data_IF_230654300734
#
_entry.id   IF_230654300734
#
_cell.length_a   1.000
_cell.length_b   1.000
_cell.length_c   1.000
_cell.angle_alpha   90.00
_cell.angle_beta   90.00
_cell.angle_gamma   90.00
#
_symmetry.space_group_name_H-M   'P 1'
#
loop_
_entity.id
_entity.type
_entity.pdbx_description
1 polymer ?
#
# COMPACT_ATOMS: atom_id res chain seq x y z
N UNK A 1 10.47 13.96 13.50
CA UNK A 1 11.77 13.10 13.33
C UNK A 1 13.06 14.01 12.63
N UNK A 2 12.79 15.21 12.55
CA UNK A 2 13.54 16.14 12.34
C UNK A 2 14.59 15.65 11.18
N UNK A 3 14.07 14.52 10.41
CA UNK A 3 15.03 14.05 9.10
C UNK A 3 14.37 15.04 7.49
N UNK A 4 15.50 15.19 6.64
CA UNK A 4 15.28 15.79 5.51
C UNK A 4 14.51 14.71 4.46
N UNK A 5 13.86 14.72 3.48
CA UNK A 5 13.25 13.81 2.54
C UNK A 5 14.15 14.16 1.33
N UNK A 6 14.74 13.67 0.72
CA UNK A 6 15.28 13.46 -0.64
C UNK A 6 14.32 13.10 -1.92
N UNK A 7 13.78 14.16 -2.90
CA UNK A 7 13.19 13.76 -4.02
C UNK A 7 13.86 14.20 -4.73
N UNK A 8 14.65 12.60 -5.82
CA UNK A 8 15.14 13.21 -6.92
C UNK A 8 14.30 12.57 -8.32
N UNK A 9 13.92 12.91 -9.03
CA UNK A 9 13.66 12.48 -10.62
C UNK A 9 14.78 11.92 -11.48
N UNK A 10 14.82 10.68 -11.21
CA UNK A 10 16.38 10.22 -12.09
C UNK A 10 15.98 8.19 -12.43
N UNK A 11 16.74 8.22 -12.96
CA UNK A 11 17.37 6.66 -12.71
C UNK A 11 17.82 5.97 -11.33
N UNK A 12 17.22 5.23 -10.75
CA UNK A 12 17.85 5.41 -9.04
C UNK A 12 19.34 4.50 -9.34
N UNK A 13 20.06 4.29 -10.43
CA UNK A 13 21.40 3.48 -10.23
C UNK A 13 21.90 4.55 -10.25
N UNK A 14 21.74 5.65 -11.11
CA UNK A 14 22.64 6.81 -11.22
C UNK A 14 22.52 7.77 -10.09
N UNK A 15 21.10 8.07 -9.38
CA UNK A 15 21.09 8.46 -8.16
C UNK A 15 21.88 7.61 -6.71
N UNK A 16 22.17 6.58 -6.73
CA UNK A 16 22.86 5.58 -5.89
C UNK A 16 24.20 6.28 -6.08
N UNK A 17 24.92 6.13 -7.40
CA UNK A 17 25.87 6.37 -7.49
C UNK A 17 26.45 7.80 -7.04
N UNK A 18 25.56 8.93 -7.19
CA UNK A 18 25.61 10.03 -7.14
C UNK A 18 26.22 10.38 -5.69
N UNK A 19 24.94 9.82 -4.83
CA UNK A 19 24.70 9.92 -3.39
C UNK A 19 26.21 9.11 -2.67
N UNK A 20 26.80 7.87 -3.53
CA UNK A 20 27.91 6.96 -2.86
C UNK A 20 28.86 7.84 -3.00
N UNK A 21 29.19 8.84 -4.18
CA UNK A 21 30.34 9.61 -4.56
C UNK A 21 30.59 10.30 -3.53
N UNK A 22 29.24 11.22 -3.23
CA UNK A 22 29.65 12.42 -2.01
C UNK A 22 29.57 12.22 -0.60
N UNK A 23 29.00 10.76 -0.21
CA UNK A 23 28.75 10.30 0.87
C UNK A 23 28.96 9.01 1.63
N UNK A 24 29.30 8.21 0.89
CA UNK A 24 29.36 6.77 0.69
C UNK A 24 28.63 6.12 1.55
N UNK A 25 27.91 5.21 0.98
CA UNK A 25 26.86 4.52 1.05
C UNK A 25 27.56 3.40 2.19
N UNK A 26 27.17 3.16 3.03
CA UNK A 26 27.09 1.77 4.14
C UNK A 26 25.93 0.80 3.84
N UNK A 27 24.94 0.99 3.78
CA UNK A 27 23.59 0.23 3.76
C UNK A 27 22.48 0.69 2.50
N UNK A 28 21.81 0.09 2.45
CA UNK A 28 20.22 0.86 2.03
C UNK A 28 19.35 -0.47 2.97
N UNK A 29 18.43 -0.09 3.21
CA UNK A 29 17.14 -0.23 3.49
C UNK A 29 15.79 -0.43 2.67
N UNK A 30 15.30 -1.03 2.32
CA UNK A 30 13.66 -0.93 1.31
C UNK A 30 13.09 -1.95 2.48
N UNK A 31 11.55 -2.01 1.34
CA UNK A 31 10.72 -2.80 1.58
C UNK A 31 11.28 -3.39 0.00
N UNK A 32 10.74 -5.11 0.70
CA UNK A 32 10.83 -5.74 -0.32
C UNK A 32 9.89 -5.83 -2.10
N UNK A 33 9.92 -5.61 -2.97
CA UNK A 33 9.24 -5.65 -4.15
C UNK A 33 8.42 -6.85 -4.39
N UNK A 34 7.35 -6.20 -4.51
CA UNK A 34 5.86 -7.44 -4.85
C UNK A 34 5.20 -6.86 -5.94
N UNK A 35 5.39 -5.80 -6.71
CA UNK A 35 4.90 -5.41 -7.73
C UNK A 35 4.57 -5.83 -9.07
N UNK A 36 5.49 -5.52 -10.44
CA UNK A 36 5.25 -6.13 -11.79
C UNK A 36 6.80 -6.51 -11.87
N UNK A 37 7.12 -7.54 -13.33
CA UNK A 37 8.48 -7.79 -13.27
C UNK A 37 9.41 -6.92 -13.88
N UNK A 38 8.98 -5.58 -14.52
CA UNK A 38 9.27 -4.28 -14.49
C UNK A 38 10.50 -3.78 -13.02
N UNK A 39 9.61 -3.48 -12.17
CA UNK A 39 9.82 -3.32 -10.78
C UNK A 39 10.65 -4.08 -10.23
N UNK A 40 10.43 -5.54 -10.61
CA UNK A 40 11.88 -6.81 -9.63
C UNK A 40 13.07 -6.14 -10.81
N UNK A 41 13.10 -6.25 -12.05
CA UNK A 41 14.21 -5.86 -13.01
C UNK A 41 14.67 -4.97 -12.27
N UNK A 42 14.29 -3.19 -11.55
CA UNK A 42 14.71 -2.18 -11.35
C UNK A 42 15.57 -3.43 -10.54
N UNK A 43 15.17 -3.48 -9.36
CA UNK A 43 15.64 -4.25 -8.19
C UNK A 43 16.70 -5.29 -8.04
N UNK A 44 16.87 -6.13 -9.29
CA UNK A 44 17.68 -6.56 -9.69
C UNK A 44 18.85 -5.57 -10.08
N UNK A 45 18.91 -4.74 -10.64
CA UNK A 45 20.15 -3.67 -11.31
C UNK A 45 20.17 -3.28 -10.08
N UNK A 46 19.79 -2.44 -8.82
CA UNK A 46 20.03 -2.17 -7.69
C UNK A 46 21.04 -3.02 -7.07
N UNK A 47 20.70 -4.37 -6.58
CA UNK A 47 21.51 -5.70 -6.33
C UNK A 47 22.66 -5.73 -7.03
N UNK A 48 22.80 -5.71 -8.27
CA UNK A 48 24.08 -5.99 -8.84
C UNK A 48 24.85 -4.54 -8.65
N UNK A 49 24.36 -3.21 -8.52
CA UNK A 49 25.34 -2.20 -8.32
C UNK A 49 25.63 -1.99 -6.70
N UNK A 50 24.90 -2.93 -6.06
CA UNK A 50 24.81 -3.07 -4.43
C UNK A 50 26.46 -4.04 -4.47
N UNK A 51 26.24 -4.67 -5.34
CA UNK A 51 27.63 -6.07 -5.29
C UNK A 51 28.52 -5.71 -5.70
N UNK A 52 28.49 -4.51 -6.71
CA UNK A 52 29.86 -3.71 -6.99
C UNK A 52 30.47 -2.80 -6.22
N UNK A 53 29.16 -2.17 -5.70
CA UNK A 53 30.40 -1.31 -4.40
C UNK A 53 30.12 -1.57 -3.60
N UNK A 54 30.06 -2.64 -2.87
CA UNK A 54 30.51 -3.05 -1.34
C UNK A 54 29.06 -3.06 -0.54
N UNK A 55 28.20 -2.07 -1.23
CA UNK A 55 27.06 -1.82 -0.25
C UNK A 55 26.28 -3.02 0.33
N UNK A 56 25.77 -3.01 1.54
CA UNK A 56 25.22 -4.20 1.88
C UNK A 56 23.50 -3.60 1.43
N UNK A 57 22.25 -4.49 1.06
CA UNK A 57 21.44 -4.06 1.00
C UNK A 57 19.79 -5.20 2.03
N UNK A 58 19.32 -4.23 2.74
CA UNK A 58 18.57 -5.32 3.58
C UNK A 58 16.90 -4.77 3.09
N UNK A 59 16.30 -5.92 2.88
CA UNK A 59 14.90 -5.70 2.23
C UNK A 59 13.79 -6.40 3.79
N UNK A 60 12.69 -5.53 3.88
CA UNK A 60 11.77 -5.67 5.01
C UNK A 60 10.99 -6.41 4.07
N UNK A 61 10.16 -7.34 4.46
CA UNK A 61 8.49 -7.55 3.80
C UNK A 61 7.61 -6.76 3.74
N UNK A 62 7.07 -7.01 2.29
CA UNK A 62 6.12 -6.08 2.45
C UNK A 62 4.43 -6.41 2.96
N UNK A 63 4.08 -5.65 3.73
CA UNK A 63 2.38 -5.97 4.07
C UNK A 63 2.27 -7.81 4.68
N UNK A 64 1.80 -8.28 4.34
CA UNK A 64 1.60 -9.99 4.52
C UNK A 64 1.78 -10.87 2.91
N UNK A 65 2.55 -10.35 2.36
CA UNK A 65 3.20 -11.07 1.33
C UNK A 65 4.29 -11.45 1.55
N UNK A 66 4.47 -13.19 1.17
CA UNK A 66 6.09 -14.12 1.45
C UNK A 66 6.12 -13.91 -0.02
N UNK A 67 7.51 -13.84 -0.28
CA UNK A 67 8.43 -13.82 -1.64
C UNK A 67 9.19 -15.20 -1.77
N UNK A 68 8.69 -15.84 -2.46
CA UNK A 68 9.18 -17.40 -3.05
C UNK A 68 8.49 -18.23 -2.51
N UNK A 69 7.31 -17.80 -1.59
CA UNK A 69 6.44 -19.10 -1.61
C UNK A 69 5.53 -19.77 -2.12
N UNK A 70 6.54 -21.37 -1.77
CA UNK A 70 6.48 -22.41 -2.99
C UNK A 70 4.79 -22.88 -2.87
N UNK A 71 4.38 -22.90 -2.03
CA UNK A 71 2.80 -23.41 -1.39
C UNK A 71 1.71 -22.15 -0.81
N UNK A 72 1.31 -21.95 -1.62
CA UNK A 72 -0.30 -20.94 -0.90
C UNK A 72 -1.04 -21.47 0.58
N UNK A 73 -1.23 -22.56 0.81
CA UNK A 73 -2.05 -23.27 1.64
C UNK A 73 -1.55 -22.98 2.69
N UNK A 74 -0.47 -22.64 3.22
CA UNK A 74 -0.20 -21.92 4.78
C UNK A 74 0.41 -20.51 5.00
N UNK A 75 -0.08 -19.94 3.70
CA UNK A 75 0.20 -18.51 3.19
C UNK A 75 -0.51 -17.40 4.52
N UNK A 76 -1.73 -18.01 4.56
CA UNK A 76 -2.82 -17.13 5.82
C UNK A 76 -2.10 -17.24 7.08
N UNK A 77 -2.05 -17.93 7.45
CA UNK A 77 -0.68 -18.09 8.93
C UNK A 77 0.56 -17.57 8.60
N UNK A 78 0.96 -17.43 7.45
CA UNK A 78 2.45 -16.44 7.71
C UNK A 78 1.72 -15.02 7.55
N UNK A 79 0.87 -14.52 6.78
CA UNK A 79 -0.07 -12.82 6.75
C UNK A 79 -0.49 -12.55 8.28
N UNK A 80 -1.20 -13.43 8.84
CA UNK A 80 -1.90 -13.50 10.14
C UNK A 80 -0.94 -13.20 11.12
N UNK A 81 -0.47 -14.09 11.39
CA UNK A 81 0.87 -14.00 12.45
C UNK A 81 1.82 -12.28 12.07
N UNK A 82 2.24 -11.93 10.56
CA UNK A 82 2.90 -10.64 10.48
C UNK A 82 2.07 -9.68 10.53
N UNK A 83 0.65 -9.59 10.58
CA UNK A 83 0.28 -8.33 10.49
C UNK A 83 -0.63 -8.61 11.60
N UNK A 84 -0.64 -9.18 12.37
CA UNK A 84 -1.29 -9.01 14.41
C UNK A 84 -0.44 -8.13 14.83
N UNK A 85 0.98 -7.92 14.62
CA UNK A 85 1.87 -7.24 15.29
C UNK A 85 2.03 -5.94 15.25
N UNK A 86 1.95 -4.97 16.33
CA UNK A 86 1.67 -3.63 16.60
C UNK A 86 3.05 -2.90 15.35
N UNK A 87 2.18 -2.16 14.46
CA UNK A 87 2.81 -1.30 14.10
C UNK A 87 4.09 -0.62 15.15
N UNK A 88 5.30 -0.50 14.55
CA UNK A 88 6.98 0.16 15.22
C UNK A 88 6.63 1.33 15.21
N UNK A 89 6.85 2.49 16.19
CA UNK A 89 6.86 3.34 16.32
C UNK A 89 7.84 4.30 16.11
N UNK A 90 7.69 5.57 15.34
CA UNK A 90 8.72 6.05 14.67
C UNK A 90 10.22 6.63 15.61
N UNK A 91 10.88 6.23 15.20
CA UNK A 91 12.54 6.92 15.87
C UNK A 91 11.86 8.55 16.29
N UNK A 92 12.54 8.77 17.75
CA UNK A 92 12.20 10.39 17.88
C UNK A 92 13.17 11.03 17.00
N UNK A 93 14.36 11.05 16.39
CA UNK A 93 15.00 12.24 15.56
C UNK A 93 15.84 11.09 14.35
N UNK A 94 16.34 11.37 13.53
CA UNK A 94 16.93 10.69 12.47
C UNK A 94 17.97 11.97 11.85
N UNK A 95 18.83 11.50 12.00
CA UNK A 95 20.01 12.78 11.33
C UNK A 95 19.93 12.24 9.51
N UNK A 96 20.00 13.37 9.03
CA UNK A 96 20.36 13.31 7.32
C UNK A 96 21.23 14.48 6.62
N UNK A 97 21.27 14.07 5.80
CA UNK A 97 22.23 14.76 5.23
C UNK A 97 21.40 16.16 4.24
N UNK A 98 21.69 17.37 4.18
CA UNK A 98 21.14 18.16 3.73
C UNK A 98 20.84 18.25 2.33
N UNK A 99 19.40 18.74 2.23
CA UNK A 99 18.62 18.33 0.52
C UNK A 99 19.21 19.12 -0.20
N UNK A 100 20.13 18.73 -1.14
CA UNK A 100 21.06 19.72 -2.65
C UNK A 100 20.13 19.62 -3.41
N UNK A 101 19.27 19.41 -3.47
CA UNK A 101 18.06 19.31 -4.97
C UNK A 101 16.94 19.90 -4.68
N UNK A 102 16.51 20.86 -5.64
CA UNK A 102 15.24 21.01 -5.43
C UNK A 102 14.22 19.75 -5.86
N UNK A 103 12.85 19.52 -5.09
CA UNK A 103 11.90 18.61 -5.31
C UNK A 103 11.51 18.86 -6.88
N UNK A 104 11.45 17.72 -7.86
CA UNK A 104 10.75 17.80 -8.64
C UNK A 104 9.49 18.33 -8.78
N UNK A 105 9.20 19.28 -9.87
CA UNK A 105 7.34 19.94 -10.16
C UNK A 105 7.17 18.91 -11.41
N UNK A 106 6.08 19.13 -11.57
CA UNK A 106 4.87 18.44 -12.70
C UNK A 106 5.30 18.73 -13.66
N UNK A 107 5.76 20.66 -13.82
CA UNK A 107 6.13 21.19 -15.04
C UNK A 107 7.52 20.43 -14.89
N UNK A 108 8.72 20.60 -14.41
CA UNK A 108 9.63 19.72 -14.34
C UNK A 108 9.84 18.44 -15.27
N UNK A 109 8.71 17.41 -14.90
CA UNK A 109 8.63 16.06 -15.59
C UNK A 109 8.16 16.32 -16.48
N UNK A 110 7.82 17.65 -16.96
CA UNK A 110 6.74 17.61 -18.26
C UNK A 110 5.66 16.77 -18.51
N UNK A 111 4.79 16.92 -17.54
CA UNK A 111 3.74 16.57 -17.12
C UNK A 111 2.56 17.60 -17.04
N UNK A 112 1.26 17.10 -17.41
CA UNK A 112 0.21 18.44 -17.51
C UNK A 112 -0.49 18.52 -16.86
N UNK A 113 -0.65 19.22 -15.74
CA UNK A 113 -1.28 19.04 -14.37
C UNK A 113 -3.07 18.79 -14.89
N UNK A 114 -3.65 17.76 -14.21
CA UNK A 114 -4.87 17.32 -14.81
C UNK A 114 -5.56 18.07 -13.05
N UNK A 115 -6.72 18.75 -13.48
CA UNK A 115 -7.49 19.23 -12.18
C UNK A 115 -8.52 17.89 -12.22
N UNK A 116 -8.42 17.14 -11.12
CA UNK A 116 -9.73 16.63 -10.70
C UNK A 116 -10.68 17.54 -9.23
N UNK A 117 -11.93 17.43 -9.86
CA UNK A 117 -12.64 17.50 -8.97
C UNK A 117 -12.97 16.92 -7.60
N UNK A 118 -12.55 16.03 -7.23
CA UNK A 118 -12.56 14.86 -5.78
C UNK A 118 -11.43 14.26 -5.75
N UNK A 119 -10.11 15.40 -5.65
CA UNK A 119 -9.16 14.88 -5.16
C UNK A 119 -9.27 14.31 -3.39
N UNK A 120 -8.67 13.35 -3.44
CA UNK A 120 -8.14 13.33 -1.25
C UNK A 120 -6.81 14.04 -1.48
N UNK A 121 -7.09 14.36 0.20
CA UNK A 121 -6.22 15.18 0.70
C UNK A 121 -4.89 14.24 0.77
N UNK A 122 -3.38 14.41 0.03
CA UNK A 122 -2.25 13.66 0.40
C UNK A 122 -1.76 14.09 1.55
N UNK A 123 -0.97 12.71 2.27
CA UNK A 123 -0.05 12.96 3.34
C UNK A 123 -0.34 11.36 4.23
N UNK A 124 0.42 11.52 5.49
CA UNK A 124 0.06 10.54 6.00
C UNK A 124 -1.31 11.41 7.32
N UNK A 125 -0.98 12.11 7.73
CA UNK A 125 -2.50 13.11 8.34
C UNK A 125 -3.73 12.69 7.75
N UNK A 126 -3.79 13.04 6.74
CA UNK A 126 -5.35 12.77 5.62
C UNK A 126 -5.59 11.49 5.62
N UNK A 127 -4.14 11.07 5.69
CA UNK A 127 -5.19 9.38 5.67
C UNK A 127 -5.27 8.92 6.73
N UNK A 128 -4.49 9.16 8.23
CA UNK A 128 -5.35 8.97 9.36
C UNK A 128 -6.96 9.49 9.48
N UNK A 129 -6.78 11.05 9.77
CA UNK A 129 -8.10 11.30 9.32
C UNK A 129 -9.13 10.63 8.43
N UNK A 130 -9.21 10.23 7.62
CA UNK A 130 -9.82 8.78 6.73
C UNK A 130 -10.03 8.22 7.25
N UNK A 131 -8.79 7.38 7.69
CA UNK A 131 -9.64 5.82 8.37
C UNK A 131 -10.27 6.33 10.17
N UNK A 132 -10.06 7.16 10.51
CA UNK A 132 -10.59 7.42 11.77
C UNK A 132 -11.70 8.12 11.52
N UNK A 133 -12.24 8.94 10.81
CA UNK A 133 -13.41 9.41 10.42
C UNK A 133 -14.77 7.45 9.89
N UNK A 134 -13.58 6.81 8.82
CA UNK A 134 -14.20 5.49 8.68
C UNK A 134 -14.33 4.61 9.93
N UNK A 135 -13.66 4.47 11.08
CA UNK A 135 -13.81 3.94 11.42
C UNK A 135 -14.72 4.15 12.73
N UNK A 136 -14.92 5.64 13.10
CA UNK A 136 -16.08 6.11 13.78
C UNK A 136 -17.51 6.50 13.73
N UNK A 137 -17.47 7.26 12.39
CA UNK A 137 -18.59 8.05 12.02
C UNK A 137 -19.45 7.29 11.02
N UNK A 138 -18.34 6.72 9.42
CA UNK A 138 -19.41 6.46 8.34
C UNK A 138 -19.19 5.02 8.03
N UNK A 139 -18.28 4.42 8.61
CA UNK A 139 -17.94 2.46 8.55
C UNK A 139 -19.21 2.10 8.89
N UNK A 140 -19.84 2.47 9.85
CA UNK A 140 -20.86 1.31 10.28
C UNK A 140 -22.08 0.44 9.39
N UNK A 141 -22.95 1.17 8.58
CA UNK A 141 -23.14 0.75 7.29
C UNK A 141 -22.12 -0.10 6.14
N UNK A 142 -20.76 0.00 6.22
CA UNK A 142 -20.14 -0.60 5.19
C UNK A 142 -20.41 -1.87 4.31
N UNK A 143 -20.55 -2.70 5.11
CA UNK A 143 -21.27 -3.85 4.77
C UNK A 143 -22.12 -4.24 3.13
N UNK A 144 -23.25 -3.06 3.67
CA UNK A 144 -24.72 -3.13 3.30
C UNK A 144 -24.36 -2.34 2.00
N UNK A 145 -23.16 -1.12 2.78
CA UNK A 145 -23.64 0.34 1.30
C UNK A 145 -22.01 -0.05 0.58
N UNK A 146 -21.38 -0.78 0.67
CA UNK A 146 -20.23 -0.61 0.03
C UNK A 146 -20.27 -1.13 -1.61
N UNK A 147 -21.35 -1.84 -1.96
CA UNK A 147 -21.38 -2.30 -3.13
C UNK A 147 -22.60 -1.03 -4.13
N UNK A 148 -22.97 -0.03 -3.23
CA UNK A 148 -24.06 0.96 -3.57
C UNK A 148 -23.60 1.87 -4.54
N UNK A 149 -23.89 2.24 -5.79
CA UNK A 149 -22.99 3.20 -6.51
C UNK A 149 -23.63 4.33 -5.97
N UNK A 150 -25.08 4.76 -5.45
CA UNK A 150 -24.59 6.14 -4.81
C UNK A 150 -24.53 6.71 -3.22
N UNK A 151 -24.07 5.47 -2.36
CA UNK A 151 -23.06 5.00 -1.44
C UNK A 151 -22.14 5.31 -0.70
N UNK A 152 -21.49 3.76 -1.65
CA UNK A 152 -20.51 3.74 -1.62
C UNK A 152 -19.41 4.85 -1.59
N UNK A 153 -19.95 6.07 -2.16
CA UNK A 153 -18.25 7.01 -1.93
C UNK A 153 -18.49 7.58 -0.34
N UNK A 154 -19.34 7.37 0.35
CA UNK A 154 -19.25 8.13 1.57
C UNK A 154 -19.00 6.55 2.53
N UNK A 155 -19.73 5.71 2.26
CA UNK A 155 -19.91 4.63 3.71
C UNK A 155 -18.51 3.63 3.23
N UNK A 156 -17.50 3.68 2.02
CA UNK A 156 -16.47 2.92 1.75
C UNK A 156 -15.27 3.95 2.52
N UNK A 157 -13.99 3.02 2.92
CA UNK A 157 -13.28 3.57 3.07
C UNK A 157 -11.83 4.67 2.86
N UNK A 158 -12.26 4.47 1.23
CA UNK A 158 -11.51 5.58 0.98
C UNK A 158 -10.23 5.59 0.95
N UNK A 159 -9.29 4.38 1.53
CA UNK A 159 -8.18 4.53 1.70
C UNK A 159 -7.14 3.70 0.74
N UNK A 160 -7.57 3.56 -0.36
CA UNK A 160 -6.34 2.87 -1.34
C UNK A 160 -5.73 3.66 -1.95
N UNK A 161 -6.04 5.03 -2.41
CA UNK A 161 -5.04 5.71 -2.55
C UNK A 161 -3.77 5.89 -1.38
N UNK A 162 -4.12 6.45 -0.39
CA UNK A 162 -2.89 6.05 0.84
C UNK A 162 -2.54 4.88 0.69
N UNK A 163 -2.77 4.05 0.28
CA UNK A 163 -2.31 2.59 1.01
C UNK A 163 -0.89 1.83 -0.41
N UNK A 164 -1.71 3.29 -1.82
CA UNK A 164 -1.08 3.04 -2.98
C UNK A 164 0.09 3.73 -3.17
N UNK A 165 0.14 4.69 -2.37
CA UNK A 165 1.59 5.87 -1.89
C UNK A 165 2.06 5.42 -0.82
N UNK A 166 1.61 4.75 -0.17
CA UNK A 166 2.58 4.66 1.20
C UNK A 166 2.02 5.42 2.89
N UNK A 167 1.32 6.02 2.06
CA UNK A 167 1.41 7.48 3.34
C UNK A 167 0.58 6.48 4.38
N UNK A 168 -0.40 5.28 4.47
CA UNK A 168 -0.99 4.20 5.50
C UNK A 168 -0.39 3.32 5.37
N UNK A 169 0.50 2.67 6.05
CA UNK A 169 -0.04 0.67 5.90
C UNK A 169 -1.03 0.07 6.33
N UNK A 170 -1.16 -0.73 5.55
CA UNK A 170 -2.29 -1.80 5.74
C UNK A 170 -2.33 -2.55 7.31
N UNK A 171 -1.27 -2.76 7.98
CA UNK A 171 -1.04 -3.24 9.19
C UNK A 171 -1.47 -2.10 10.08
N UNK A 172 -1.00 -0.66 10.13
CA UNK A 172 -1.26 0.47 10.78
C UNK A 172 -3.16 0.45 10.68
N UNK A 173 -3.83 0.40 9.62
CA UNK A 173 -5.10 -0.17 9.59
C UNK A 173 -5.99 -1.12 10.04
N UNK A 174 -5.17 -2.08 9.99
CA UNK A 174 -5.85 -3.55 10.49
C UNK A 174 -5.78 -2.93 12.13
N UNK A 175 -4.60 -2.96 12.86
CA UNK A 175 -4.23 -2.59 13.91
C UNK A 175 -5.37 -1.57 14.96
N UNK A 176 -5.31 -0.30 14.10
CA UNK A 176 -6.46 0.72 14.08
C UNK A 176 -8.14 -0.08 14.37
N UNK A 177 -8.11 -0.86 13.53
CA UNK A 177 -9.46 -1.55 13.37
C UNK A 177 -9.88 -2.65 14.36
N UNK A 178 -8.92 -3.61 14.49
CA UNK A 178 -8.84 -4.11 15.90
C UNK A 178 -8.70 -3.29 17.23
N UNK A 179 -8.02 -2.81 17.42
CA UNK A 179 -8.88 -1.61 18.80
C UNK A 179 -9.85 -1.07 18.61
N UNK A 180 -10.65 -0.70 17.54
CA UNK A 180 -11.94 -0.22 17.75
C UNK A 180 -13.02 -1.46 17.71
N UNK A 181 -12.51 -1.90 17.29
CA UNK A 181 -13.49 -3.68 17.78
C UNK A 181 -13.20 -4.36 19.11
N UNK A 182 -12.78 -4.14 19.61
CA UNK A 182 -12.53 -3.93 21.35
C UNK A 182 -13.08 -3.34 21.81
N UNK A 183 -12.56 -1.69 21.73
CA UNK A 183 -13.18 -0.59 22.26
C UNK A 183 -15.36 -0.24 22.03
N UNK A 184 -15.81 -1.36 20.77
CA UNK A 184 -17.43 -1.42 20.65
C UNK A 184 -17.57 -2.20 21.78
N UNK A 185 -17.16 -2.88 22.67
CA UNK A 185 -17.44 -4.30 23.19
C UNK A 185 -18.06 -3.51 25.19
N UNK A 186 -17.09 -2.67 25.29
CA UNK A 186 -17.51 -1.53 26.36
C UNK A 186 -18.21 -0.37 26.07
N UNK A 187 -18.73 -0.02 24.85
CA UNK A 187 -19.05 1.11 24.52
C UNK A 187 -20.93 1.19 24.94
N UNK A 188 -21.51 2.22 25.36
CA UNK A 188 -22.95 2.38 25.50
C UNK A 188 -23.42 2.10 23.84
N UNK A 189 -23.59 2.29 23.22
CA UNK A 189 -24.12 2.37 21.76
C UNK A 189 -24.98 1.19 22.32
N UNK A 190 -26.18 1.17 21.33
CA UNK A 190 -27.31 -0.11 21.06
C UNK A 190 -26.74 -1.34 20.81
N UNK A 191 -27.15 -2.60 21.11
CA UNK A 191 -26.92 -3.81 20.89
C UNK A 191 -26.89 -3.94 19.12
N UNK A 192 -27.44 -3.60 18.33
CA UNK A 192 -27.81 -3.24 16.84
C UNK A 192 -26.88 -2.61 16.16
N UNK A 193 -26.51 -1.71 17.01
CA UNK A 193 -25.17 -0.98 16.44
C UNK A 193 -23.97 -1.53 16.37
N UNK A 194 -23.92 -2.09 17.73
CA UNK A 194 -22.48 -2.73 18.25
C UNK A 194 -22.85 -4.29 17.19
N UNK A 195 -23.68 -4.89 16.92
CA UNK A 195 -23.46 -5.97 15.81
C UNK A 195 -23.48 -5.30 14.59
N UNK A 196 -23.83 -3.77 14.29
CA UNK A 196 -24.29 -3.39 12.64
C UNK A 196 -22.11 -2.95 12.29
N UNK A 197 -21.41 -2.20 13.42
CA UNK A 197 -19.80 -2.20 13.67
C UNK A 197 -19.44 -3.23 13.33
N UNK A 198 -19.46 -4.59 14.40
CA UNK A 198 -18.90 -5.61 14.19
C UNK A 198 -18.44 -6.32 13.23
N UNK A 199 -19.98 -6.64 11.93
CA UNK A 199 -20.01 -6.97 10.59
C UNK A 199 -19.27 -5.77 9.51
N UNK A 200 -19.26 -5.02 9.67
CA UNK A 200 -18.27 -3.91 8.86
C UNK A 200 -17.47 -3.98 8.82
N UNK A 201 -16.67 -3.82 10.53
CA UNK A 201 -15.10 -3.98 10.44
C UNK A 201 -14.19 -5.10 10.01
N UNK A 202 -15.45 -6.33 10.43
CA UNK A 202 -14.94 -7.83 9.76
C UNK A 202 -15.02 -7.40 8.29
N UNK A 203 -16.07 -7.10 7.53
CA UNK A 203 -15.94 -7.22 6.03
C UNK A 203 -15.01 -6.08 5.72
N UNK A 204 -14.52 -5.18 6.43
CA UNK A 204 -13.58 -4.27 5.84
C UNK A 204 -11.76 -5.21 6.10
N UNK A 205 -11.53 -5.46 7.18
CA UNK A 205 -10.69 -6.84 7.61
C UNK A 205 -10.36 -7.70 6.49
N UNK A 206 -11.47 -8.01 6.17
CA UNK A 206 -11.65 -9.22 4.24
C UNK A 206 -11.16 -8.39 3.51
N UNK A 207 -11.22 -7.45 3.49
CA UNK A 207 -10.75 -6.00 2.58
C UNK A 207 -9.55 -6.35 2.21
N UNK A 208 -9.08 -6.02 3.38
CA UNK A 208 -7.14 -5.75 4.01
C UNK A 208 -6.48 -6.79 3.46
N UNK A 209 -6.95 -8.18 3.72
CA UNK A 209 -7.12 -9.36 3.64
C UNK A 209 -6.41 -9.96 2.09
N UNK A 210 -7.88 -9.43 1.66
CA UNK A 210 -7.94 -9.88 0.06
C UNK A 210 -6.71 -8.87 -0.77
N UNK A 211 -6.04 -7.15 -0.61
CA UNK A 211 -5.11 -6.80 -0.95
C UNK A 211 -3.95 -7.53 -0.97
N UNK A 212 -3.54 -7.85 -0.04
CA UNK A 212 -2.61 -8.77 0.20
C UNK A 212 -2.47 -9.63 -0.25
N UNK A 213 -3.34 -10.85 -0.63
CA UNK A 213 -3.90 -12.49 -1.13
C UNK A 213 -4.05 -11.88 -2.88
N UNK A 214 -4.14 -10.84 -3.13
CA UNK A 214 -4.07 -10.24 -5.06
C UNK A 214 -2.63 -10.11 -5.03
N UNK A 215 -1.98 -9.33 -4.40
CA UNK A 215 -0.47 -9.08 -4.45
C UNK A 215 -0.06 -10.78 -4.31
N UNK A 216 -0.40 -11.28 -3.60
CA UNK A 216 0.68 -12.87 -3.35
C UNK A 216 0.46 -13.43 -4.28
N UNK A 217 -0.45 -13.27 -5.05
CA UNK A 217 -0.91 -14.35 -6.43
C UNK A 217 -0.22 -13.72 -7.32
N UNK A 218 0.07 -12.36 -7.77
CA UNK A 218 0.67 -12.05 -8.38
C UNK A 218 2.24 -12.21 -8.12
N UNK A 219 2.96 -12.53 -7.24
CA UNK A 219 4.35 -12.62 -6.34
C UNK A 219 4.71 -14.61 -6.99
N UNK A 220 3.20 -15.18 -7.16
CA UNK A 220 3.35 -16.50 -7.66
C UNK A 220 3.12 -16.68 -9.07
N UNK A 221 2.34 -15.81 -10.14
CA UNK A 221 2.27 -15.55 -11.45
C UNK A 221 2.25 -14.85 -11.80
N UNK A 222 4.31 -13.97 -11.93
CA UNK A 222 3.93 -12.67 -12.37
C UNK A 222 3.63 -12.41 -13.45
N UNK A 223 3.18 -13.30 -14.51
CA UNK A 223 2.98 -13.01 -15.86
C UNK A 223 1.26 -12.32 -15.98
N UNK A 224 0.48 -12.02 -14.33
CA UNK A 224 -0.95 -11.77 -14.24
C UNK A 224 -0.65 -10.25 -14.69
N UNK A 225 0.39 -9.71 -14.73
CA UNK A 225 0.23 -7.91 -15.24
C UNK A 225 0.02 -8.41 -17.16
N UNK A 226 0.50 -9.55 -17.51
CA UNK A 226 0.13 -8.73 -19.26
C UNK A 226 -0.32 -10.19 -20.15
N UNK A 227 -0.90 -11.03 -19.26
CA UNK A 227 -1.79 -12.18 -19.33
C UNK A 227 -3.07 -12.64 -18.24
N UNK A 228 -3.84 -13.02 -19.22
CA UNK A 228 -4.89 -13.07 -18.46
C UNK A 228 -5.28 -14.51 -17.42
N UNK A 229 -5.41 -14.48 -15.98
CA UNK A 229 -5.58 -15.33 -15.43
C UNK A 229 -6.06 -16.84 -15.78
N UNK A 230 -7.00 -16.17 -16.65
CA UNK A 230 -7.74 -17.80 -17.20
C UNK A 230 -8.29 -17.16 -18.38
N UNK A 231 -7.51 -18.15 -19.47
CA UNK A 231 -7.53 -17.77 -21.20
C UNK A 231 -9.42 -17.62 -21.46
N UNK A 232 -10.13 -18.93 -20.82
CA UNK A 232 -11.05 -18.87 -21.21
C UNK A 232 -12.16 -17.68 -20.89
N UNK A 233 -11.94 -16.89 -19.74
CA UNK A 233 -12.89 -15.57 -19.55
C UNK A 233 -12.68 -14.48 -20.76
N UNK A 234 -11.49 -14.99 -21.91
CA UNK A 234 -11.24 -13.98 -22.85
C UNK A 234 -12.45 -14.24 -24.13
N UNK A 235 -12.76 -15.51 -24.19
CA UNK A 235 -13.81 -16.52 -24.76
C UNK A 235 -15.22 -16.10 -24.68
N UNK A 236 -15.52 -15.25 -23.69
CA UNK A 236 -16.46 -14.89 -23.26
C UNK A 236 -16.74 -13.19 -23.17
N UNK A 237 -15.94 -12.69 -23.39
CA UNK A 237 -16.05 -11.00 -23.57
C UNK A 237 -16.44 -10.56 -25.23
N UNK A 238 -17.72 -10.84 -25.32
CA UNK A 238 -18.20 -10.18 -26.52
C UNK A 238 -17.87 -8.76 -26.23
N UNK A 239 -17.46 -8.15 -27.44
CA UNK A 239 -17.36 -6.75 -27.48
C UNK A 239 -18.56 -5.95 -26.82
N UNK A 240 -18.90 -5.50 -25.54
CA UNK A 240 -19.70 -4.54 -25.15
C UNK A 240 -20.78 -3.35 -26.09
N UNK A 241 -21.62 -3.67 -25.92
CA UNK A 241 -22.61 -2.34 -27.39
C UNK A 241 -21.92 -1.29 -27.32
N UNK A 242 -21.27 -0.78 -25.91
CA UNK A 242 -20.39 0.44 -25.76
C UNK A 242 -19.21 0.41 -26.43
N UNK A 243 -18.59 -0.40 -26.50
CA UNK A 243 -17.24 -0.97 -27.82
C UNK A 243 -17.61 -0.86 -28.96
N UNK A 244 -18.75 -1.13 -29.73
CA UNK A 244 -19.46 -1.15 -31.05
C UNK A 244 -19.49 -0.11 -31.38
N UNK A 245 -19.68 1.63 -30.41
CA UNK A 245 -20.13 2.67 -30.99
C UNK A 245 -19.47 3.57 -31.27
#
# INVERSE_FOLDING_TARGET
MGGSLHVVYSNVIDCLSKINSEYRINKIFSHQETGTSWSYERDRRVKGWCNKEGVSWEEFPTNGVVRGLMDRDHWKGFRDKRMSNPPIPPPVSIRSIPATESKPTVDSMGLTPRKLTQRPNPGENAAIETLDSFLNLRGEPYRWRMSSPAEASYHCSRLSPYFSTGCLSIRSALWKTNQRKAALKDSKISNKSKSSWAKSLSSFQSRLAWHCHFIQKLEQEPTLDLIAMNVDCLLYTSPSPRDTA
#
